data_IF_410243394563
#
_entry.id   IF_410243394563
#
_cell.length_a   1.000
_cell.length_b   1.000
_cell.length_c   1.000
_cell.angle_alpha   90.00
_cell.angle_beta   90.00
_cell.angle_gamma   90.00
#
_symmetry.space_group_name_H-M   'P 1'
#
loop_
_entity.id
_entity.type
_entity.pdbx_description
1 polymer ?
#
# COMPACT_ATOMS: atom_id res chain seq x y z
N UNK A 1 1.14 19.68 -12.31
CA UNK A 1 2.31 19.24 -10.89
C UNK A 1 3.25 19.28 -10.61
N UNK A 2 3.52 19.82 -9.35
CA UNK A 2 4.87 20.09 -8.96
C UNK A 2 5.89 18.94 -8.52
N UNK A 3 6.86 19.08 -8.80
CA UNK A 3 7.79 17.93 -8.11
C UNK A 3 8.02 18.00 -6.57
N UNK A 4 8.07 17.41 -6.09
CA UNK A 4 8.48 16.99 -4.41
C UNK A 4 9.70 17.65 -3.97
N UNK A 5 10.16 17.93 -4.47
CA UNK A 5 12.17 18.46 -5.00
C UNK A 5 12.32 19.57 -4.58
N UNK A 6 11.12 20.59 -5.33
CA UNK A 6 10.43 21.82 -5.31
C UNK A 6 10.38 22.36 -3.50
N UNK A 7 10.14 21.29 -3.25
CA UNK A 7 9.33 21.28 -1.67
C UNK A 7 10.67 21.18 -0.54
N UNK A 8 11.80 20.38 -1.16
CA UNK A 8 13.28 20.11 -0.38
C UNK A 8 13.01 18.49 -0.08
N UNK A 9 11.91 17.88 -0.53
CA UNK A 9 12.25 16.27 -0.58
C UNK A 9 13.09 15.98 -1.36
N UNK A 10 14.04 15.61 -0.97
CA UNK A 10 15.43 14.59 -1.55
C UNK A 10 16.21 13.25 -0.88
N UNK A 11 16.40 12.43 -1.49
CA UNK A 11 16.99 11.07 -1.12
C UNK A 11 17.60 11.28 -0.06
N UNK A 12 18.68 12.46 -0.26
CA UNK A 12 20.06 12.47 0.85
C UNK A 12 19.60 13.08 2.14
N UNK A 13 18.10 13.38 2.39
CA UNK A 13 17.71 13.95 3.93
C UNK A 13 17.26 12.61 4.81
N UNK A 14 17.19 12.94 5.77
CA UNK A 14 16.91 11.96 7.03
C UNK A 14 15.28 11.60 6.81
N UNK A 15 14.70 10.57 7.09
CA UNK A 15 13.56 10.53 7.14
C UNK A 15 12.73 11.37 7.81
N UNK A 16 12.87 11.86 9.08
CA UNK A 16 12.10 12.79 9.26
C UNK A 16 11.99 14.58 8.87
N UNK A 17 13.08 14.66 7.97
CA UNK A 17 13.25 16.11 7.05
C UNK A 17 12.68 15.64 6.41
N UNK A 18 12.11 14.55 5.25
CA UNK A 18 11.07 14.24 4.28
C UNK A 18 10.36 14.28 4.46
N UNK A 19 9.97 13.65 5.91
CA UNK A 19 8.43 13.82 6.35
C UNK A 19 7.81 14.99 6.32
N UNK A 20 8.76 16.21 6.88
CA UNK A 20 8.29 17.38 7.03
C UNK A 20 8.05 17.75 6.02
N UNK A 21 9.32 17.87 5.19
CA UNK A 21 9.02 18.39 3.46
C UNK A 21 7.80 17.81 2.74
N UNK A 22 7.79 16.75 2.60
CA UNK A 22 6.19 16.34 2.40
C UNK A 22 5.01 16.44 2.89
N UNK A 23 5.18 16.89 4.59
CA UNK A 23 3.22 17.74 4.56
C UNK A 23 3.95 18.84 4.58
N UNK A 24 4.97 19.81 4.06
CA UNK A 24 4.74 20.84 3.43
C UNK A 24 4.20 20.74 2.25
N UNK A 25 4.84 19.98 1.15
CA UNK A 25 4.56 20.50 0.20
C UNK A 25 3.01 19.81 0.07
N UNK A 26 2.67 18.76 0.89
CA UNK A 26 1.08 17.77 0.49
C UNK A 26 -0.37 19.35 1.11
N UNK A 27 0.34 20.34 2.73
CA UNK A 27 -0.52 21.09 2.55
C UNK A 27 -0.41 22.26 1.85
N UNK A 28 0.38 22.65 0.68
CA UNK A 28 -0.01 23.71 0.12
C UNK A 28 -0.76 23.21 -1.64
N UNK A 29 -0.31 21.89 -1.58
CA UNK A 29 -1.46 21.23 -2.92
C UNK A 29 -2.60 20.86 -2.19
N UNK A 30 -3.33 20.53 -0.81
CA UNK A 30 -4.48 20.66 -0.63
C UNK A 30 -5.60 21.70 -0.56
N UNK A 31 -5.00 22.72 -0.83
CA UNK A 31 -6.70 23.81 -0.81
C UNK A 31 -6.33 24.52 -2.31
N UNK A 32 -5.21 23.64 -3.42
CA UNK A 32 -5.63 23.58 -4.76
C UNK A 32 -5.92 22.37 -5.50
N UNK A 33 -5.80 21.48 -4.82
CA UNK A 33 -6.61 19.85 -5.67
C UNK A 33 -5.33 19.89 -6.75
N UNK A 34 -3.95 20.00 -5.94
CA UNK A 34 -2.80 19.50 -6.90
C UNK A 34 -2.27 18.26 -6.68
N UNK A 35 -2.09 17.85 -7.74
CA UNK A 35 -0.96 17.19 -7.83
C UNK A 35 0.63 17.13 -7.53
N UNK A 36 0.86 16.43 -6.63
CA UNK A 36 2.65 16.18 -6.12
C UNK A 36 3.30 15.30 -7.14
N UNK A 37 4.51 15.17 -7.50
CA UNK A 37 4.90 14.13 -8.36
C UNK A 37 6.57 13.82 -7.72
N UNK A 38 6.61 12.73 -7.29
CA UNK A 38 7.20 11.98 -6.94
C UNK A 38 8.44 11.56 -7.69
N UNK A 39 8.98 12.39 -8.02
CA UNK A 39 10.40 12.57 -9.09
C UNK A 39 11.36 11.40 -8.62
N UNK A 40 11.45 10.65 -9.75
CA UNK A 40 12.16 9.22 -10.36
C UNK A 40 13.66 9.91 -9.53
N UNK A 41 14.43 9.20 -9.03
CA UNK A 41 15.77 8.97 -8.65
C UNK A 41 16.15 7.43 -8.49
N UNK A 42 17.64 7.50 -8.01
CA UNK A 42 18.38 6.14 -8.77
C UNK A 42 18.58 5.45 -7.23
N UNK A 43 18.68 6.74 -6.01
CA UNK A 43 18.33 6.46 -4.48
C UNK A 43 17.12 6.76 -3.87
N UNK A 44 16.14 5.83 -3.39
CA UNK A 44 14.72 6.37 -2.79
C UNK A 44 14.74 7.04 -1.88
N UNK A 45 13.77 7.64 -1.78
CA UNK A 45 13.46 8.98 -0.73
C UNK A 45 12.89 8.11 0.67
N UNK A 46 13.97 8.54 1.48
CA UNK A 46 13.44 7.88 3.24
C UNK A 46 12.81 8.73 3.69
N UNK A 47 11.97 8.14 4.45
CA UNK A 47 10.26 8.78 4.89
C UNK A 47 10.29 7.85 6.32
N UNK A 48 10.04 9.07 7.15
CA UNK A 48 9.54 8.60 8.61
C UNK A 48 7.78 8.75 8.40
N UNK A 49 6.86 7.78 9.00
CA UNK A 49 5.74 7.08 9.11
C UNK A 49 5.00 8.80 9.36
N UNK A 50 3.57 8.55 9.27
CA UNK A 50 2.75 9.89 9.64
C UNK A 50 2.17 10.67 8.91
N UNK A 51 2.95 10.54 7.75
CA UNK A 51 1.97 11.68 6.50
C UNK A 51 0.87 11.91 6.35
N UNK A 52 0.30 12.97 6.43
CA UNK A 52 -1.37 12.91 5.66
C UNK A 52 -1.48 13.62 4.61
N UNK A 53 -1.94 12.68 4.02
CA UNK A 53 -2.22 13.09 2.14
C UNK A 53 -3.87 13.83 2.77
N UNK A 54 -3.52 14.82 2.71
CA UNK A 54 -4.95 15.87 2.91
C UNK A 54 -5.85 15.97 2.13
N UNK A 55 -6.66 16.21 2.64
CA UNK A 55 -7.89 16.36 1.17
C UNK A 55 -7.69 17.09 0.17
N UNK A 56 -8.25 16.28 -0.96
CA UNK A 56 -8.02 17.10 -2.56
C UNK A 56 -6.29 16.70 -3.11
N UNK A 57 -5.40 16.87 -2.44
CA UNK A 57 -4.07 16.18 -2.31
C UNK A 57 -3.82 15.29 -3.27
N UNK A 58 -2.72 15.16 -4.09
CA UNK A 58 -2.32 13.61 -4.79
C UNK A 58 -1.09 13.36 -4.76
N UNK A 59 -0.49 12.26 -4.70
CA UNK A 59 0.74 11.68 -4.78
C UNK A 59 0.97 11.25 -6.35
N UNK A 60 1.64 11.38 -6.97
CA UNK A 60 1.95 10.46 -8.53
C UNK A 60 3.99 10.78 -8.88
N UNK A 61 3.81 9.06 -8.68
CA UNK A 61 5.05 8.86 -9.75
C UNK A 61 4.96 8.21 -11.08
N UNK A 62 6.26 7.81 -11.35
CA UNK A 62 6.38 7.61 -12.46
C UNK A 62 5.97 6.47 -13.71
N UNK A 63 5.54 5.27 -12.23
CA UNK A 63 5.55 3.84 -12.89
C UNK A 63 4.20 3.41 -12.86
N UNK A 64 3.93 2.24 -13.76
CA UNK A 64 2.90 1.54 -13.70
C UNK A 64 2.83 0.49 -12.53
N UNK A 65 1.88 -0.57 -12.35
CA UNK A 65 2.67 -1.92 -11.46
C UNK A 65 3.73 -2.14 -11.69
N UNK A 66 5.04 -2.20 -10.96
CA UNK A 66 6.05 -2.88 -11.62
C UNK A 66 6.44 -4.17 -10.28
N UNK A 67 5.63 -5.32 -10.15
CA UNK A 67 6.04 -6.26 -10.21
C UNK A 67 6.79 -7.04 -10.03
N UNK A 68 7.82 -7.78 -9.37
CA UNK A 68 9.07 -8.44 -9.61
C UNK A 68 10.45 -7.03 -8.81
N UNK A 69 10.05 -5.88 -9.28
CA UNK A 69 10.80 -4.97 -8.98
C UNK A 69 11.83 -4.09 -10.15
N UNK A 70 11.30 -2.99 -9.89
CA UNK A 70 12.66 -2.21 -10.41
C UNK A 70 14.21 -2.35 -9.98
N UNK A 71 15.03 -2.34 -10.93
CA UNK A 71 16.42 -2.66 -10.18
C UNK A 71 17.51 -1.38 -10.64
N UNK A 72 18.12 -1.30 -9.19
CA UNK A 72 19.42 -0.52 -9.40
C UNK A 72 20.33 -1.34 -10.44
N UNK A 73 21.40 -0.64 -10.86
CA UNK A 73 22.73 -1.61 -11.43
C UNK A 73 23.59 -1.85 -10.71
N UNK A 74 23.72 -1.66 -10.10
CA UNK A 74 24.70 -2.29 -8.76
C UNK A 74 24.56 -2.93 -7.25
N UNK A 75 22.97 -2.11 -7.18
CA UNK A 75 22.54 -1.88 -5.58
C UNK A 75 21.28 -3.19 -5.54
N UNK A 76 21.44 -3.43 -4.89
CA UNK A 76 20.28 -4.36 -3.99
C UNK A 76 18.85 -4.03 -3.61
N UNK A 77 18.26 -2.93 -4.34
CA UNK A 77 17.30 -1.47 -4.54
C UNK A 77 16.51 -1.97 -5.84
N UNK A 78 15.10 -0.87 -5.21
CA UNK A 78 14.57 -0.38 -6.73
C UNK A 78 14.83 0.80 -6.49
N UNK A 79 14.55 1.34 -8.45
CA UNK A 79 14.69 2.51 -8.32
C UNK A 79 13.17 3.13 -8.91
N UNK A 80 13.61 4.45 -9.09
CA UNK A 80 12.28 5.29 -9.69
C UNK A 80 11.93 6.74 -8.81
N UNK A 81 10.80 6.12 -8.66
CA UNK A 81 9.20 6.56 -7.75
C UNK A 81 9.37 5.98 -6.36
N UNK A 82 10.29 6.20 -5.75
CA UNK A 82 10.47 5.05 -4.73
C UNK A 82 10.41 6.00 -2.98
N UNK A 83 9.44 5.42 -2.56
CA UNK A 83 9.67 6.07 -0.95
C UNK A 83 9.84 4.67 -0.15
N UNK A 84 11.04 4.98 0.44
CA UNK A 84 11.95 4.10 1.57
C UNK A 84 11.45 4.05 2.91
N UNK A 85 10.59 3.26 3.83
CA UNK A 85 10.34 3.32 4.99
C UNK A 85 11.17 2.21 5.98
N UNK A 86 11.10 2.97 7.33
CA UNK A 86 11.43 1.85 8.55
C UNK A 86 10.81 2.15 9.51
N UNK A 87 9.55 2.92 9.33
CA UNK A 87 9.11 3.31 10.91
C UNK A 87 8.39 2.37 11.36
N UNK A 88 8.71 1.64 12.42
CA UNK A 88 7.62 0.66 12.97
C UNK A 88 6.68 1.08 13.64
N UNK A 89 6.37 2.86 13.87
CA UNK A 89 5.59 3.10 15.33
C UNK A 89 4.26 3.97 14.23
N UNK A 90 4.54 4.00 13.06
CA UNK A 90 3.16 5.11 12.52
C UNK A 90 3.05 3.75 10.97
N UNK A 91 1.72 4.33 10.31
CA UNK A 91 1.48 4.04 9.00
C UNK A 91 2.05 4.99 8.09
N UNK A 92 2.57 4.41 7.16
CA UNK A 92 3.58 5.38 6.16
C UNK A 92 2.80 6.83 5.85
N UNK A 93 1.70 6.15 5.20
CA UNK A 93 0.93 7.55 4.77
C UNK A 93 -0.61 7.13 5.38
N UNK A 94 -1.27 8.86 5.79
CA UNK A 94 -2.44 8.64 6.33
C UNK A 94 -3.17 9.29 4.99
N UNK A 95 -4.57 8.45 4.58
CA UNK A 95 -5.39 9.37 3.54
C UNK A 95 -6.59 9.90 3.71
N UNK A 96 -6.90 11.11 3.31
CA UNK A 96 -8.23 11.85 3.51
C UNK A 96 -8.60 11.36 2.74
N UNK A 97 -10.22 12.06 2.39
CA UNK A 97 -11.02 12.48 1.06
C UNK A 97 -10.66 12.88 0.23
N UNK A 98 -10.81 12.72 -1.05
CA UNK A 98 -10.64 13.28 -2.47
C UNK A 98 -9.34 13.37 -2.28
N UNK A 99 -8.62 12.14 -1.98
CA UNK A 99 -6.65 11.43 -2.31
C UNK A 99 -6.98 10.53 -4.05
N UNK A 100 -5.48 11.23 -4.09
CA UNK A 100 -4.73 10.02 -4.96
C UNK A 100 -3.52 9.65 -4.70
N UNK A 101 -3.39 8.36 -4.31
CA UNK A 101 -2.12 7.76 -4.56
C UNK A 101 -1.71 7.07 -6.37
N UNK A 102 -0.88 7.22 -7.25
CA UNK A 102 -0.92 7.13 -7.94
C UNK A 102 1.09 6.39 -8.56
N UNK A 103 0.87 5.19 -8.84
CA UNK A 103 2.39 4.86 -9.49
C UNK A 103 3.82 4.99 -8.86
N UNK A 104 4.24 4.70 -7.31
CA UNK A 104 4.77 4.74 -6.46
C UNK A 104 4.42 3.62 -5.82
N UNK A 105 6.29 3.33 -5.85
CA UNK A 105 6.75 2.67 -4.73
C UNK A 105 7.30 2.28 -3.60
N UNK A 106 6.81 1.20 -2.89
CA UNK A 106 6.74 1.89 -1.06
C UNK A 106 7.65 0.39 -0.92
N UNK A 107 9.06 0.85 -0.51
CA UNK A 107 10.14 -0.38 -0.05
C UNK A 107 10.41 -0.31 1.28
N UNK A 108 10.32 -1.43 1.96
CA UNK A 108 10.35 -1.64 3.76
C UNK A 108 11.86 -2.63 3.77
N UNK A 109 12.94 -1.60 3.57
CA UNK A 109 15.02 -2.28 3.15
C UNK A 109 15.01 -3.29 4.76
N UNK A 110 14.26 -3.02 5.53
CA UNK A 110 14.78 -4.04 6.84
C UNK A 110 14.09 -5.66 6.98
N UNK A 111 12.97 -5.65 6.25
CA UNK A 111 11.98 -6.90 6.06
C UNK A 111 12.85 -7.65 5.77
N UNK A 112 12.43 -9.27 6.35
CA UNK A 112 13.52 -10.14 6.20
C UNK A 112 12.70 -11.04 5.29
N UNK A 113 13.93 -11.44 4.17
CA UNK A 113 13.35 -13.08 3.44
C UNK A 113 13.70 -13.66 3.63
N UNK A 114 14.10 -14.40 4.88
CA UNK A 114 14.87 -15.62 5.35
C UNK A 114 14.34 -16.42 6.92
N UNK A 115 14.28 -15.31 7.38
CA UNK A 115 13.83 -15.92 8.77
C UNK A 115 12.85 -15.36 9.23
N UNK A 116 11.49 -15.72 8.94
CA UNK A 116 10.36 -15.69 9.82
C UNK A 116 10.83 -15.42 11.13
N UNK A 117 11.39 -15.43 12.49
CA UNK A 117 11.36 -14.92 13.35
C UNK A 117 11.63 -12.99 13.35
N UNK A 118 12.04 -12.56 12.34
CA UNK A 118 13.14 -11.31 12.39
C UNK A 118 11.76 -10.79 11.15
N UNK A 119 10.17 -11.26 11.32
CA UNK A 119 9.75 -10.36 10.69
C UNK A 119 9.25 -9.07 11.42
N UNK A 120 9.56 -8.02 10.42
CA UNK A 120 9.01 -6.93 10.85
C UNK A 120 7.58 -6.54 11.20
N UNK A 121 7.05 -6.29 12.26
CA UNK A 121 5.63 -5.81 12.25
C UNK A 121 5.04 -4.56 11.80
N UNK A 122 5.82 -4.02 10.63
CA UNK A 122 5.25 -3.12 10.19
C UNK A 122 3.85 -1.99 10.37
N UNK A 123 3.67 -0.71 11.01
CA UNK A 123 1.94 -0.55 10.49
C UNK A 123 1.63 -0.60 9.02
N UNK A 124 0.59 -0.03 8.57
CA UNK A 124 0.08 -0.27 7.02
C UNK A 124 0.69 1.23 6.73
N UNK A 125 1.47 0.52 5.14
CA UNK A 125 1.61 1.52 4.40
C UNK A 125 0.71 2.20 4.11
N UNK A 126 -0.32 2.41 3.79
CA UNK A 126 -1.15 3.37 3.64
C UNK A 126 -3.07 3.12 4.47
N UNK A 127 -2.93 4.21 5.62
CA UNK A 127 -4.22 3.55 6.22
C UNK A 127 -4.91 5.22 6.16
N UNK A 128 -6.56 4.68 6.02
CA UNK A 128 -7.60 5.61 5.80
C UNK A 128 -7.26 6.45 7.22
N UNK A 129 -7.95 7.66 7.52
CA UNK A 129 -7.80 8.80 8.48
C UNK A 129 -8.49 8.16 9.31
N UNK A 130 -8.74 8.34 11.08
CA UNK A 130 -8.98 7.77 12.10
C UNK A 130 -10.21 8.93 12.74
N UNK A 131 -9.84 9.81 12.30
CA UNK A 131 -10.49 11.58 12.09
C UNK A 131 -10.75 12.22 11.91
N UNK A 132 -10.93 11.30 10.58
CA UNK A 132 -11.77 12.41 8.59
C UNK A 132 -12.61 11.03 8.13
N UNK A 133 -13.26 11.19 7.76
CA UNK A 133 -14.01 9.99 7.00
C UNK A 133 -12.67 9.94 5.56
N UNK A 134 -12.86 9.15 4.60
CA UNK A 134 -11.84 8.61 3.78
C UNK A 134 -12.80 8.23 2.41
N UNK A 135 -13.51 9.52 1.91
CA UNK A 135 -14.51 9.35 1.15
C UNK A 135 -13.65 9.75 -0.72
N UNK A 136 -14.00 8.68 -1.91
CA UNK A 136 -13.67 9.04 -2.99
C UNK A 136 -11.91 8.98 -3.07
N UNK A 137 -11.22 8.06 -2.48
CA UNK A 137 -9.82 7.68 -2.25
C UNK A 137 -9.29 6.89 -3.79
N UNK A 138 -8.19 7.00 -4.79
CA UNK A 138 -7.91 6.29 -5.26
C UNK A 138 -6.82 5.86 -4.97
N UNK A 139 -6.21 4.57 -4.96
CA UNK A 139 -4.75 3.96 -5.00
C UNK A 139 -4.49 3.51 -6.52
N UNK A 140 -4.09 3.76 -7.34
CA UNK A 140 -3.84 2.80 -8.52
C UNK A 140 -2.01 2.50 -8.63
N UNK A 141 -1.92 1.53 -9.48
CA UNK A 141 -0.15 1.45 -10.01
C UNK A 141 0.40 2.11 -9.11
N UNK A 142 0.29 0.87 -7.56
CA UNK A 142 0.94 0.55 -6.45
C UNK A 142 1.95 -0.48 -6.43
N UNK A 143 3.21 -0.59 -5.94
CA UNK A 143 3.96 -1.42 -5.97
C UNK A 143 4.18 -1.58 -4.18
N UNK A 144 4.22 -2.55 -3.67
CA UNK A 144 4.88 -2.60 -2.00
C UNK A 144 5.67 -3.80 -1.91
N UNK A 145 6.81 -3.49 -1.19
CA UNK A 145 8.23 -4.06 -1.21
C UNK A 145 8.41 -4.39 0.34
N UNK A 146 8.18 -5.63 1.06
CA UNK A 146 8.60 -5.90 2.07
C UNK A 146 7.42 -5.21 3.35
N UNK A 147 6.41 -4.72 2.58
CA UNK A 147 5.53 -4.61 4.12
C UNK A 147 4.94 -5.46 4.61
N UNK A 148 4.14 -5.81 6.16
CA UNK A 148 3.46 -5.93 7.02
C UNK A 148 2.09 -6.55 6.55
N UNK A 149 1.20 -4.63 6.53
CA UNK A 149 0.22 -4.85 5.83
C UNK A 149 0.32 -3.57 4.75
N UNK A 150 -0.29 -3.95 3.56
CA UNK A 150 -0.36 -2.80 2.76
C UNK A 150 -1.01 -1.88 2.90
N UNK A 151 -2.31 -1.76 3.01
CA UNK A 151 -3.32 -1.01 2.84
C UNK A 151 -4.63 -1.42 3.43
N UNK A 152 -5.15 -0.14 4.87
CA UNK A 152 -5.78 -0.66 6.03
C UNK A 152 -6.55 0.64 5.57
N UNK A 153 -8.18 0.26 5.72
CA UNK A 153 -9.28 0.83 5.38
C UNK A 153 -10.12 0.29 6.34
N UNK A 154 -9.75 -0.06 7.52
CA UNK A 154 -10.92 -0.47 8.82
C UNK A 154 -11.08 -0.25 9.07
N UNK A 155 -12.23 1.35 8.68
CA UNK A 155 -13.01 2.77 9.46
C UNK A 155 -14.19 2.13 10.83
N UNK A 156 -14.94 2.81 11.11
CA UNK A 156 -15.65 2.89 12.43
C UNK A 156 -17.38 3.39 11.46
N UNK A 157 -18.18 3.27 12.14
CA UNK A 157 -19.31 3.87 11.69
C UNK A 157 -19.25 5.65 11.81
N UNK A 158 -18.23 5.86 12.90
CA UNK A 158 -18.39 7.53 13.20
C UNK A 158 -17.27 8.04 12.38
N UNK A 159 -16.31 7.21 11.63
CA UNK A 159 -15.40 7.64 10.77
C UNK A 159 -14.58 7.10 9.54
N UNK A 160 -16.33 7.22 8.39
CA UNK A 160 -16.48 5.85 7.67
C UNK A 160 -14.95 5.84 6.34
N UNK A 161 -15.62 4.72 5.41
CA UNK A 161 -14.61 5.20 4.34
C UNK A 161 -15.64 5.01 3.23
N UNK A 162 -15.32 5.89 1.88
CA UNK A 162 -16.53 5.52 1.01
C UNK A 162 -16.07 5.97 -0.54
N UNK A 163 -16.38 4.86 -1.53
CA UNK A 163 -16.18 5.15 -2.95
C UNK A 163 -14.51 5.42 -2.85
N UNK A 164 -14.16 3.91 -2.58
CA UNK A 164 -12.78 3.89 -2.52
C UNK A 164 -12.49 2.94 -3.97
N UNK A 165 -11.12 3.23 -4.45
CA UNK A 165 -11.06 2.54 -6.02
C UNK A 165 -9.35 2.15 -5.61
N UNK A 166 -9.31 1.21 -6.02
CA UNK A 166 -7.71 0.44 -5.37
C UNK A 166 -7.84 -0.49 -6.89
N UNK A 167 -6.83 -0.32 -7.43
CA UNK A 167 -6.27 -1.10 -8.63
C UNK A 167 -4.80 -1.15 -9.32
N UNK A 168 -4.50 -2.37 -9.84
CA UNK A 168 -3.20 -2.23 -10.17
C UNK A 168 -2.03 -2.07 -9.15
N UNK A 169 -2.81 -2.84 -8.25
CA UNK A 169 -1.62 -3.06 -6.84
C UNK A 169 -1.04 -4.34 -6.71
N UNK A 170 0.10 -3.83 -6.30
CA UNK A 170 1.26 -5.03 -6.49
C UNK A 170 1.99 -5.12 -5.04
N UNK A 171 1.66 -6.55 -4.73
CA UNK A 171 2.59 -6.91 -3.32
C UNK A 171 2.91 -8.27 -2.40
N UNK A 172 3.31 -8.26 -1.35
CA UNK A 172 3.42 -9.42 -0.47
C UNK A 172 3.58 -9.14 1.08
N UNK A 173 2.32 -8.92 1.54
CA UNK A 173 2.09 -8.73 2.76
C UNK A 173 2.65 -10.20 3.78
N UNK A 174 3.48 -9.71 4.75
CA UNK A 174 4.19 -10.59 5.92
C UNK A 174 3.08 -10.98 6.87
N UNK A 175 2.03 -10.31 6.82
CA UNK A 175 1.14 -10.14 7.61
C UNK A 175 -0.24 -10.89 7.15
N UNK A 176 -0.01 -11.20 6.20
CA UNK A 176 -0.82 -11.61 4.91
C UNK A 176 -2.00 -11.03 4.31
N UNK A 177 -1.83 -9.55 5.02
CA UNK A 177 -2.96 -8.87 4.76
C UNK A 177 -3.04 -7.47 3.54
N UNK A 178 -3.32 -7.81 2.28
CA UNK A 178 -2.72 -7.06 1.68
C UNK A 178 -3.90 -5.82 1.50
N UNK A 179 -5.30 -5.78 1.55
CA UNK A 179 -5.89 -5.08 1.77
C UNK A 179 -7.22 -5.35 2.63
N UNK A 180 -7.24 -4.21 4.41
CA UNK A 180 -8.61 -4.77 4.67
C UNK A 180 -9.26 -3.49 4.72
N UNK A 181 -10.83 -3.71 4.50
CA UNK A 181 -11.64 -2.40 4.27
C UNK A 181 -12.51 -2.72 5.42
N UNK A 182 -13.33 -1.98 6.28
CA UNK A 182 -14.34 -2.06 7.48
C UNK A 182 -15.02 -0.41 7.21
N UNK A 183 -16.35 -0.81 7.25
CA UNK A 183 -17.34 0.67 7.58
C UNK A 183 -17.24 1.32 5.86
N UNK A 184 -16.72 0.39 4.84
CA UNK A 184 -17.15 1.01 3.52
C UNK A 184 -18.40 1.00 2.88
N UNK A 185 -18.95 2.49 2.80
CA UNK A 185 -20.28 2.81 2.03
C UNK A 185 -19.91 3.18 0.61
N UNK A 186 -21.38 3.11 -0.38
CA UNK A 186 -20.95 3.31 -1.80
C UNK A 186 -19.96 2.70 -2.42
N UNK A 187 -19.89 0.94 -2.49
CA UNK A 187 -19.05 0.49 -3.22
C UNK A 187 -17.47 0.46 -3.44
N UNK A 188 -16.91 -0.19 -2.58
CA UNK A 188 -15.50 -0.17 -2.57
C UNK A 188 -14.81 -1.18 -4.23
N UNK A 189 -14.07 -1.01 -4.92
CA UNK A 189 -13.88 -1.57 -6.06
C UNK A 189 -12.31 -2.02 -5.78
N UNK A 190 -11.88 -3.02 -6.16
CA UNK A 190 -10.64 -3.35 -5.93
C UNK A 190 -10.17 -4.52 -7.26
N UNK A 191 -9.33 -4.12 -8.07
CA UNK A 191 -9.18 -4.29 -9.71
C UNK A 191 -7.79 -4.68 -9.76
N UNK A 192 -7.25 -5.73 -10.29
CA UNK A 192 -5.96 -6.27 -11.03
C UNK A 192 -4.95 -6.17 -10.07
N UNK A 193 -5.52 -6.35 -8.77
CA UNK A 193 -4.27 -6.51 -7.91
C UNK A 193 -3.50 -7.69 -7.49
N UNK A 194 -2.41 -7.98 -7.42
CA UNK A 194 -1.53 -9.06 -7.32
C UNK A 194 -0.60 -8.94 -6.34
N UNK A 195 -0.84 -10.08 -4.97
CA UNK A 195 -0.43 -10.63 -4.37
C UNK A 195 0.51 -11.85 -4.41
N UNK A 196 1.76 -11.82 -4.01
CA UNK A 196 2.80 -12.95 -4.74
C UNK A 196 4.18 -12.79 -4.13
N UNK A 197 4.49 -14.21 -3.47
CA UNK A 197 5.75 -13.46 -2.64
C UNK A 197 7.17 -13.81 -3.14
N UNK A 198 7.13 -13.60 -4.94
CA UNK A 198 8.17 -12.99 -5.58
C UNK A 198 7.91 -11.64 -6.32
N UNK A 199 7.46 -10.47 -5.44
CA UNK A 199 7.29 -9.40 -5.30
C UNK A 199 8.51 -8.82 -5.65
N UNK A 200 9.80 -9.14 -4.98
CA UNK A 200 11.10 -8.15 -5.03
C UNK A 200 12.23 -8.98 -5.69
N UNK A 201 11.86 -10.29 -6.82
CA UNK A 201 12.89 -11.29 -7.89
C UNK A 201 13.93 -10.52 -7.98
N UNK A 202 13.32 -9.38 -8.37
CA UNK A 202 14.49 -8.95 -9.31
C UNK A 202 16.12 -7.95 -8.44
N UNK A 203 15.26 -7.26 -7.42
CA UNK A 203 16.77 -6.50 -6.98
C UNK A 203 16.92 -7.40 -5.35
N UNK A 204 15.98 -7.89 -5.10
CA UNK A 204 16.07 -8.80 -3.57
C UNK A 204 16.29 -10.02 -3.57
N UNK A 205 15.65 -11.03 -4.46
CA UNK A 205 15.34 -12.23 -4.21
C UNK A 205 13.89 -12.51 -4.16
N UNK A 206 14.00 -13.80 -4.01
CA UNK A 206 12.44 -14.76 -3.39
C UNK A 206 12.17 -14.68 -1.76
N UNK A 207 11.10 -14.39 -1.26
CA UNK A 207 10.84 -15.00 -0.25
C UNK A 207 10.91 -16.52 0.17
N UNK A 208 11.92 -17.09 1.52
CA UNK A 208 12.15 -18.11 1.73
C UNK A 208 10.62 -19.23 1.88
N UNK A 209 10.77 -20.49 1.83
CA UNK A 209 9.30 -21.13 2.25
C UNK A 209 9.59 -21.41 3.63
N UNK A 210 10.11 -21.26 4.58
CA UNK A 210 9.88 -20.48 6.08
C UNK A 210 9.31 -19.14 6.08
N UNK A 211 9.44 -18.28 5.38
CA UNK A 211 9.06 -17.09 5.86
C UNK A 211 7.57 -17.11 4.79
N UNK A 212 7.17 -17.74 3.61
CA UNK A 212 6.08 -18.06 3.22
C UNK A 212 5.34 -18.87 4.13
N UNK A 213 5.59 -19.69 4.36
CA UNK A 213 5.03 -20.79 5.77
C UNK A 213 4.35 -19.85 7.10
N UNK A 214 5.80 -19.06 7.28
CA UNK A 214 4.81 -18.16 8.48
C UNK A 214 3.79 -17.24 7.84
N UNK A 215 3.89 -16.36 7.05
CA UNK A 215 2.52 -15.70 6.25
C UNK A 215 1.22 -16.51 6.52
N UNK A 216 1.71 -18.00 5.73
CA UNK A 216 0.37 -18.33 5.65
C UNK A 216 -0.08 -19.01 7.06
N UNK A 217 0.63 -19.30 8.20
CA UNK A 217 -0.08 -19.83 9.98
C UNK A 217 -0.45 -18.37 10.34
N UNK A 218 -0.21 -17.26 9.60
CA UNK A 218 -0.90 -16.16 10.34
C UNK A 218 -2.46 -16.02 10.60
N UNK A 219 -3.33 -17.37 9.26
CA UNK A 219 -4.12 -17.39 9.46
C UNK A 219 -5.63 -16.02 9.02
N UNK A 220 -4.75 -15.01 8.12
CA UNK A 220 -5.27 -13.89 7.71
C UNK A 220 -5.73 -14.10 6.10
N UNK A 221 -6.62 -13.21 5.39
CA UNK A 221 -6.83 -13.34 3.90
C UNK A 221 -6.19 -12.09 3.14
N UNK A 222 -6.03 -11.86 2.30
CA UNK A 222 -4.71 -10.61 1.59
C UNK A 222 -6.28 -9.70 1.40
N UNK A 223 -6.97 -10.06 0.99
CA UNK A 223 -8.22 -9.28 0.73
C UNK A 223 -9.44 -9.66 2.15
N UNK A 224 -9.58 -8.69 2.98
CA UNK A 224 -10.56 -8.59 4.10
C UNK A 224 -12.04 -7.61 3.85
N UNK A 225 -12.94 -7.51 3.82
CA UNK A 225 -13.93 -6.82 2.97
C UNK A 225 -15.23 -6.93 4.49
N UNK A 226 -15.37 -5.89 5.25
CA UNK A 226 -16.71 -6.55 6.10
C UNK A 226 -17.50 -4.64 6.38
N UNK A 227 -18.72 -4.90 6.75
CA UNK A 227 -19.52 -4.24 6.72
C UNK A 227 -20.01 -3.04 5.40
N UNK A 228 -19.47 -3.53 4.32
CA UNK A 228 -20.18 -2.99 3.04
C UNK A 228 -21.08 -3.16 2.31
N UNK A 229 -21.97 -2.43 2.37
CA UNK A 229 -23.38 -3.05 0.92
C UNK A 229 -22.85 -3.13 -0.14
N UNK A 230 -22.17 -3.03 -0.80
CA UNK A 230 -21.45 -3.86 -1.76
C UNK A 230 -19.78 -4.07 -2.39
N UNK A 231 -19.03 -5.19 -1.93
CA UNK A 231 -17.94 -4.67 -2.80
C UNK A 231 -17.39 -5.11 -4.51
N UNK A 232 -17.09 -4.46 -5.25
CA UNK A 232 -16.77 -5.25 -6.68
C UNK A 232 -14.87 -5.69 -6.53
N UNK A 233 -15.11 -6.87 -6.74
CA UNK A 233 -13.37 -7.35 -6.94
C UNK A 233 -13.24 -8.18 -8.12
N UNK A 234 -12.65 -7.73 -8.74
CA UNK A 234 -11.99 -7.96 -10.13
C UNK A 234 -10.86 -8.03 -10.33
N UNK A 235 -10.53 -9.26 -11.21
CA UNK A 235 -9.21 -9.80 -11.75
C UNK A 235 -8.22 -9.56 -10.77
N UNK A 236 -8.57 -10.41 -9.18
CA UNK A 236 -7.61 -10.43 -8.68
C UNK A 236 -6.64 -11.49 -8.35
N UNK A 237 -5.08 -11.68 -8.22
CA UNK A 237 -4.66 -12.60 -7.90
C UNK A 237 -4.24 -12.64 -6.20
N UNK A 238 -4.08 -14.04 -5.65
CA UNK A 238 -3.49 -14.31 -4.10
C UNK A 238 -2.09 -16.06 -4.42
N UNK A 239 -1.29 -15.73 -3.92
CA UNK A 239 -0.40 -16.93 -3.32
C UNK A 239 0.73 -16.74 -2.38
N UNK A 240 0.60 -18.07 -1.50
CA UNK A 240 1.50 -17.47 -0.32
C UNK A 240 0.70 -17.06 0.63
N UNK A 241 -0.37 -16.34 0.87
CA UNK A 241 -1.23 -16.45 2.42
C UNK A 241 -1.87 -17.66 2.89
N UNK A 242 -2.80 -17.40 4.13
CA UNK A 242 -3.35 -18.40 4.15
C UNK A 242 -4.90 -18.16 3.49
N UNK A 243 -5.27 -17.29 3.00
CA UNK A 243 -6.75 -16.90 2.65
C UNK A 243 -6.66 -15.85 1.34
N UNK A 244 -7.21 -16.01 -0.05
CA UNK A 244 -7.38 -15.23 -0.99
C UNK A 244 -8.43 -14.02 -0.07
N UNK A 245 -9.69 -14.40 0.09
CA UNK A 245 -10.52 -13.35 0.22
C UNK A 245 -11.61 -13.76 1.25
N UNK A 246 -11.69 -12.93 2.21
CA UNK A 246 -12.76 -12.78 3.30
C UNK A 246 -13.83 -11.80 3.20
N UNK A 247 -15.55 -12.21 2.66
CA UNK A 247 -16.53 -11.41 2.70
C UNK A 247 -16.89 -11.39 4.44
N UNK A 248 -17.26 -10.49 5.25
CA UNK A 248 -17.51 -10.25 6.60
C UNK A 248 -19.40 -10.80 5.98
N UNK A 249 -20.09 -11.37 7.41
CA UNK A 249 -21.37 -11.54 7.12
C UNK A 249 -22.41 -10.30 7.04
N UNK A 250 -22.26 -8.97 7.47
CA UNK A 250 -22.70 -7.70 6.99
C UNK A 250 -22.30 -7.42 5.57
N UNK A 251 -21.93 -8.23 4.82
CA UNK A 251 -21.45 -7.78 3.54
C UNK A 251 -21.67 -8.53 2.09
N UNK A 252 -21.95 -7.49 1.51
CA UNK A 252 -22.38 -8.35 -0.04
C UNK A 252 -21.21 -8.30 -1.07
N UNK A 253 -21.00 -8.78 -2.19
CA UNK A 253 -20.30 -8.20 -3.31
C UNK A 253 -20.34 -9.50 -4.42
N UNK A 254 -19.57 -8.71 -5.49
CA UNK A 254 -19.34 -9.38 -6.64
C UNK A 254 -17.78 -9.89 -6.86
N UNK A 255 -17.46 -10.71 -7.23
CA UNK A 255 -16.10 -11.45 -7.60
C UNK A 255 -16.01 -12.15 -8.67
N UNK A 256 -15.23 -11.51 -9.61
CA UNK A 256 -14.80 -12.35 -11.14
C UNK A 256 -13.93 -11.96 -11.37
N UNK A 257 -13.14 -13.13 -11.97
CA UNK A 257 -11.78 -13.03 -12.69
C UNK A 257 -10.41 -13.45 -11.82
N UNK A 258 -10.88 -14.22 -10.68
CA UNK A 258 -10.44 -14.32 -9.81
C UNK A 258 -9.65 -15.44 -10.13
N UNK A 259 -7.66 -15.53 -9.36
CA UNK A 259 -6.75 -16.51 -9.08
C UNK A 259 -6.66 -16.50 -7.18
N UNK A 260 -7.10 -17.66 -6.74
CA UNK A 260 -6.26 -17.87 -5.90
C UNK A 260 -5.84 -18.96 -5.93
N UNK A 261 -4.61 -18.56 -6.10
CA UNK A 261 -3.49 -20.62 -5.75
C UNK A 261 -3.38 -20.69 -4.42
N UNK A 262 -3.64 -21.74 -3.92
CA UNK A 262 -2.96 -22.38 -3.08
C UNK A 262 -3.52 -21.88 -1.43
N UNK A 263 -4.79 -21.08 -1.54
CA UNK A 263 -5.19 -20.02 -0.58
C UNK A 263 -6.79 -20.61 -0.02
N UNK A 264 -7.15 -20.20 1.25
CA UNK A 264 -8.51 -20.66 1.51
C UNK A 264 -9.32 -19.31 1.08
N UNK A 265 -10.58 -19.85 0.82
CA UNK A 265 -12.22 -18.65 0.69
C UNK A 265 -12.59 -18.88 1.71
N UNK A 266 -13.34 -17.89 2.56
CA UNK A 266 -14.26 -17.51 3.42
C UNK A 266 -14.79 -15.99 3.81
#
# INVERSE_FOLDING_TARGET
MRSIRDFGVLPENSPDLNKAKLQEAIDWASPRGAALYVEPDDEPYRLAGGVVLRANASLVGAHGPVGRGTTHATKAQPVGSVIATEDETRPLLIVEQATQVRGIQFWYPRQTLSDPQRIVAYPPTIQASRSTSAQGVTLSCLTFYGEYIAMDFNCSREVICEQVLIEHCYGYPLSGQFLRIDHCYDIPRILHCHVNPANMRFFAGAFSKKVIDAVVACGTFAYAIDHTDNAQVIDVFTFGTSGGIRLGPASYGELTNFNFDCVTVG
#
